data_IF_920466879019
#
_entry.id   IF_920466879019
#
_cell.length_a   1.000
_cell.length_b   1.000
_cell.length_c   1.000
_cell.angle_alpha   90.00
_cell.angle_beta   90.00
_cell.angle_gamma   90.00
#
_symmetry.space_group_name_H-M   'P 1'
#
loop_
_entity.id
_entity.type
_entity.pdbx_description
1 polymer ?
#
# COMPACT_ATOMS: atom_id res chain seq x y z
N UNK A 1 -22.80 1.76 -26.79
CA UNK A 1 -21.79 1.10 -25.93
C UNK A 1 -20.65 2.54 -25.68
N UNK A 2 -20.60 2.87 -24.79
CA UNK A 2 -19.80 4.31 -24.41
C UNK A 2 -18.10 3.67 -24.35
N UNK A 3 -17.41 4.35 -25.39
CA UNK A 3 -16.24 4.46 -25.79
C UNK A 3 -14.93 4.87 -24.42
N UNK A 4 -14.20 3.32 -24.27
CA UNK A 4 -13.32 3.90 -23.20
C UNK A 4 -11.85 4.21 -23.70
N UNK A 5 -11.24 5.54 -24.22
CA UNK A 5 -10.35 5.35 -24.63
C UNK A 5 -8.66 5.42 -23.48
N UNK A 6 -9.22 4.67 -22.50
CA UNK A 6 -7.64 4.58 -21.40
C UNK A 6 -8.29 3.80 -19.89
N UNK A 7 -7.64 3.51 -19.15
CA UNK A 7 -8.37 3.55 -17.57
C UNK A 7 -6.74 3.70 -16.87
N UNK A 8 -7.14 4.74 -15.68
CA UNK A 8 -6.12 5.61 -15.14
C UNK A 8 -6.18 4.15 -14.15
N UNK A 9 -5.07 4.02 -13.72
CA UNK A 9 -4.53 2.69 -12.38
C UNK A 9 -3.80 3.90 -10.80
N UNK A 10 -4.31 3.71 -9.95
CA UNK A 10 -3.59 3.74 -8.61
C UNK A 10 -2.46 2.62 -8.29
N UNK A 11 -1.55 2.69 -9.38
CA UNK A 11 -0.47 1.17 -9.10
C UNK A 11 0.72 2.18 -10.16
N UNK A 12 1.82 1.32 -10.45
CA UNK A 12 2.71 1.57 -10.93
C UNK A 12 3.33 0.11 -11.86
N UNK A 13 4.57 0.77 -12.41
CA UNK A 13 4.75 -0.53 -13.90
C UNK A 13 5.28 -1.02 -13.00
N UNK A 14 6.73 -0.89 -12.35
CA UNK A 14 6.94 -1.93 -11.32
C UNK A 14 6.40 -2.91 -10.53
N UNK A 15 4.96 -2.87 -9.98
CA UNK A 15 4.13 -3.86 -9.21
C UNK A 15 3.57 -4.72 -10.06
N UNK A 16 3.12 -3.75 -10.97
CA UNK A 16 1.90 -4.51 -11.73
C UNK A 16 2.57 -5.23 -13.40
N UNK A 17 3.54 -4.69 -13.69
CA UNK A 17 4.49 -5.37 -14.90
C UNK A 17 4.06 -6.75 -15.61
N UNK A 18 3.95 -7.57 -15.75
CA UNK A 18 3.32 -8.90 -15.79
C UNK A 18 1.49 -8.91 -15.92
N UNK A 19 0.88 -8.11 -15.39
CA UNK A 19 -0.38 -8.15 -15.04
C UNK A 19 -1.25 -7.22 -15.77
N UNK A 20 -0.44 -5.90 -16.42
CA UNK A 20 -0.57 -5.27 -17.21
C UNK A 20 -1.14 -5.34 -18.90
N UNK A 21 -1.02 -6.55 -19.89
CA UNK A 21 -1.29 -7.01 -20.87
C UNK A 21 -2.71 -7.48 -20.72
N UNK A 22 -2.89 -8.71 -19.66
CA UNK A 22 -4.09 -9.41 -19.37
C UNK A 22 -5.11 -8.25 -19.00
N UNK A 23 -4.72 -7.28 -17.95
CA UNK A 23 -5.64 -6.52 -17.72
C UNK A 23 -6.00 -5.13 -18.93
N UNK A 24 -5.20 -5.27 -19.48
CA UNK A 24 -6.11 -4.42 -20.86
C UNK A 24 -6.74 -5.39 -22.13
N UNK A 25 -6.41 -6.90 -21.65
CA UNK A 25 -7.00 -7.45 -22.95
C UNK A 25 -8.77 -6.87 -22.40
N UNK A 26 -8.86 -6.82 -21.32
CA UNK A 26 -10.56 -7.10 -20.89
C UNK A 26 -11.15 -5.75 -21.82
N UNK A 27 -10.90 -4.86 -22.27
CA UNK A 27 -11.05 -3.82 -22.74
C UNK A 27 -11.56 -4.17 -24.17
N UNK A 28 -12.75 -3.84 -24.67
CA UNK A 28 -13.32 -3.90 -25.95
C UNK A 28 -12.19 -3.34 -27.32
N UNK A 29 -11.71 -2.17 -27.08
CA UNK A 29 -11.12 -1.42 -27.77
C UNK A 29 -9.58 -1.61 -27.79
N UNK A 30 -9.16 -2.57 -27.17
CA UNK A 30 -7.19 -2.46 -26.74
C UNK A 30 -7.60 -1.50 -25.55
N UNK A 31 -7.95 -0.56 -24.85
CA UNK A 31 -7.48 0.32 -24.06
C UNK A 31 -6.62 0.19 -23.26
N UNK A 32 -5.66 1.06 -23.32
CA UNK A 32 -4.58 1.14 -22.06
C UNK A 32 -4.54 1.40 -20.63
N UNK A 33 -4.16 0.86 -19.65
CA UNK A 33 -4.00 0.81 -18.71
C UNK A 33 -2.95 2.12 -18.10
N UNK A 34 -2.76 3.14 -17.65
CA UNK A 34 -2.41 4.53 -16.90
C UNK A 34 -1.65 4.11 -15.84
N UNK A 35 -0.94 3.36 -15.10
CA UNK A 35 -0.51 3.29 -14.07
C UNK A 35 0.20 4.45 -13.62
N UNK A 36 -0.59 5.67 -12.78
CA UNK A 36 -0.14 6.75 -12.33
C UNK A 36 0.05 6.65 -10.96
N UNK A 37 0.43 5.81 -10.37
CA UNK A 37 0.43 5.70 -8.89
C UNK A 37 1.64 5.33 -8.26
N UNK A 38 1.99 5.54 -6.91
CA UNK A 38 1.02 5.73 -6.30
C UNK A 38 0.35 6.97 -5.79
N UNK A 39 -0.56 7.58 -5.99
CA UNK A 39 -0.95 8.69 -5.59
C UNK A 39 -0.82 9.25 -4.43
N UNK A 40 -0.63 8.90 -3.62
CA UNK A 40 -0.31 9.22 -2.15
C UNK A 40 0.97 9.91 -1.94
N UNK A 41 2.00 9.34 -2.85
CA UNK A 41 3.31 10.31 -2.99
C UNK A 41 3.38 11.60 -3.77
N UNK A 42 2.35 12.11 -4.62
CA UNK A 42 2.16 13.11 -5.00
C UNK A 42 2.72 14.32 -4.74
N UNK A 43 1.78 14.49 -3.68
CA UNK A 43 2.30 15.41 -2.64
C UNK A 43 2.92 16.21 -1.80
N UNK A 44 4.06 14.58 -1.84
CA UNK A 44 5.01 14.99 -0.37
C UNK A 44 6.58 15.25 -1.69
N UNK A 45 6.09 15.33 -3.29
CA UNK A 45 7.73 15.45 -3.71
C UNK A 45 7.75 17.43 -4.26
N UNK A 46 6.88 18.38 -3.88
CA UNK A 46 7.25 19.66 -4.11
C UNK A 46 7.22 20.11 -2.81
N UNK A 47 7.36 19.63 -1.18
CA UNK A 47 7.31 20.41 0.02
C UNK A 47 8.52 20.39 0.42
N UNK A 48 9.48 21.22 0.33
CA UNK A 48 10.54 22.03 1.10
C UNK A 48 9.99 22.83 2.22
N UNK A 49 8.66 22.40 2.83
CA UNK A 49 8.16 23.08 3.57
C UNK A 49 7.94 22.03 4.77
N UNK A 50 8.78 22.28 6.01
CA UNK A 50 8.03 22.36 7.53
C UNK A 50 7.33 23.24 7.29
N UNK A 51 5.80 22.44 7.27
CA UNK A 51 4.64 23.00 8.18
C UNK A 51 4.18 22.31 8.93
N UNK A 52 4.78 22.98 10.15
CA UNK A 52 4.18 22.35 11.50
C UNK A 52 2.83 22.48 11.26
N UNK A 53 2.13 21.30 10.89
CA UNK A 53 0.66 20.75 11.14
C UNK A 53 0.89 20.41 12.35
N UNK A 54 0.52 20.54 13.56
CA UNK A 54 0.90 20.67 14.86
C UNK A 54 -0.89 19.64 15.10
N UNK A 55 -1.12 18.70 14.20
CA UNK A 55 -1.89 17.59 14.51
C UNK A 55 -1.95 16.76 14.57
N UNK A 56 -0.73 16.57 15.76
CA UNK A 56 -0.50 15.17 16.05
C UNK A 56 -1.56 14.63 16.61
N UNK A 57 -2.39 13.43 15.96
CA UNK A 57 -3.13 12.75 16.85
C UNK A 57 -2.70 12.04 17.67
N UNK A 58 -3.35 11.68 19.34
CA UNK A 58 -2.87 10.76 19.49
C UNK A 58 -2.22 9.55 19.39
N UNK A 59 -2.63 8.81 18.06
CA UNK A 59 -2.06 7.40 17.65
C UNK A 59 -0.48 7.66 17.30
N UNK A 60 -0.56 8.79 16.20
CA UNK A 60 0.88 9.67 15.67
C UNK A 60 1.78 9.51 17.10
N UNK A 61 1.36 10.02 17.98
CA UNK A 61 2.26 10.45 18.86
C UNK A 61 2.90 9.53 19.53
N UNK A 62 1.84 8.51 20.15
CA UNK A 62 2.24 7.06 20.36
C UNK A 62 3.20 6.06 19.95
N UNK A 63 2.64 6.38 18.32
CA UNK A 63 3.76 5.73 17.41
C UNK A 63 5.21 6.23 17.56
N UNK A 64 5.51 7.49 17.84
CA UNK A 64 6.53 8.24 17.71
C UNK A 64 7.40 7.87 19.27
N UNK A 65 6.87 7.91 20.74
CA UNK A 65 7.10 7.16 21.83
C UNK A 65 7.69 5.99 21.89
N UNK A 66 7.35 4.79 20.80
CA UNK A 66 8.16 3.65 20.98
C UNK A 66 9.43 3.26 20.95
N UNK A 67 9.81 2.58 21.78
CA UNK A 67 11.45 2.62 22.15
C UNK A 67 12.21 2.04 20.84
N UNK A 68 11.82 0.94 20.56
CA UNK A 68 12.03 0.05 19.70
C UNK A 68 11.20 -0.27 18.08
N UNK A 69 12.40 0.38 16.94
CA UNK A 69 12.21 0.72 15.71
C UNK A 69 11.01 -0.89 15.49
N UNK A 70 9.85 -0.80 14.33
CA UNK A 70 9.13 -1.84 14.38
C UNK A 70 8.46 -2.96 14.89
N UNK A 71 8.32 -2.20 16.19
CA UNK A 71 7.16 -2.97 17.36
C UNK A 71 6.30 -3.06 17.21
N UNK A 72 5.47 -2.37 16.35
CA UNK A 72 3.86 -2.19 16.40
C UNK A 72 3.70 -2.52 15.36
N UNK A 73 2.40 -3.38 15.08
CA UNK A 73 1.90 -3.76 14.27
C UNK A 73 0.42 -3.32 13.78
N UNK A 74 0.06 -2.75 12.21
CA UNK A 74 -0.89 -2.12 12.08
C UNK A 74 -1.67 -3.60 11.65
N UNK A 75 -3.28 -3.25 11.97
CA UNK A 75 -4.04 -4.31 11.85
C UNK A 75 -5.59 -3.15 11.41
N UNK A 76 -5.76 -4.02 9.70
CA UNK A 76 -6.68 -3.24 9.39
C UNK A 76 -7.62 -3.99 7.98
N UNK A 77 -8.62 -4.28 8.28
CA UNK A 77 -9.28 -4.44 6.75
C UNK A 77 -9.94 -3.91 5.70
N UNK A 78 -9.55 -2.49 5.95
CA UNK A 78 -10.26 -1.71 5.61
C UNK A 78 -11.79 -1.32 5.56
N UNK A 79 -12.55 -0.54 5.09
CA UNK A 79 -13.63 0.48 5.06
C UNK A 79 -14.93 -0.67 4.88
N UNK A 80 -15.02 -1.82 4.03
CA UNK A 80 -15.80 -2.57 3.44
C UNK A 80 -15.61 -4.44 4.04
N UNK A 81 -14.90 -4.67 4.43
CA UNK A 81 -14.78 -5.43 5.41
C UNK A 81 -16.17 -5.51 6.11
N UNK A 82 -16.69 -7.15 5.80
CA UNK A 82 -17.73 -7.28 6.75
C UNK A 82 -16.69 -8.76 7.78
N UNK A 83 -16.70 -7.98 8.86
CA UNK A 83 -16.36 -8.78 9.68
C UNK A 83 -16.77 -8.94 10.98
N UNK A 84 -17.42 -10.19 11.42
CA UNK A 84 -18.13 -10.89 12.76
C UNK A 84 -17.94 -10.31 14.19
N UNK A 85 -18.56 -10.01 14.86
CA UNK A 85 -17.90 -9.32 16.43
C UNK A 85 -16.83 -10.68 16.69
N UNK A 86 -17.77 -12.15 16.65
CA UNK A 86 -16.59 -13.07 17.10
C UNK A 86 -15.57 -13.44 16.31
N UNK A 87 -15.18 -13.06 15.06
CA UNK A 87 -13.78 -12.94 14.47
C UNK A 87 -13.16 -11.93 15.01
N UNK A 88 -13.96 -10.46 15.38
CA UNK A 88 -12.81 -9.49 15.85
C UNK A 88 -12.34 -9.79 17.28
N UNK A 89 -13.40 -10.46 17.66
CA UNK A 89 -12.96 -11.10 19.24
C UNK A 89 -11.90 -12.08 19.41
N UNK A 90 -11.97 -13.19 18.37
CA UNK A 90 -10.89 -14.15 18.11
C UNK A 90 -9.27 -12.97 17.99
N UNK A 91 -9.23 -11.66 17.11
CA UNK A 91 -8.12 -11.00 16.71
C UNK A 91 -8.14 -10.61 18.04
N UNK A 92 -8.75 -9.83 18.64
CA UNK A 92 -8.16 -8.84 19.92
C UNK A 92 -8.18 -9.92 20.69
N UNK A 93 -8.76 -11.14 21.05
CA UNK A 93 -8.13 -12.51 21.98
C UNK A 93 -6.52 -13.22 21.74
N UNK A 94 -6.56 -13.06 20.55
CA UNK A 94 -5.11 -13.37 20.06
C UNK A 94 -4.40 -12.16 19.63
N UNK A 95 -4.50 -10.96 20.25
CA UNK A 95 -3.33 -10.35 20.70
C UNK A 95 -2.70 -9.69 21.82
N UNK A 96 -4.51 -9.72 22.60
CA UNK A 96 -4.59 -10.07 24.04
C UNK A 96 -3.45 -11.02 24.50
N UNK A 97 -3.72 -12.52 23.91
CA UNK A 97 -3.73 -13.59 25.03
C UNK A 97 -2.54 -14.73 24.36
N UNK A 98 -1.51 -13.74 24.04
CA UNK A 98 0.18 -14.30 23.50
C UNK A 98 0.68 -14.57 24.91
N UNK A 99 -0.21 -15.51 25.57
CA UNK A 99 -0.07 -16.20 27.15
C UNK A 99 -1.16 -17.45 27.09
N UNK A 100 -2.15 -17.52 26.78
CA UNK A 100 -3.00 -18.78 27.27
C UNK A 100 -4.22 -19.20 25.45
N UNK A 101 -4.37 -20.35 25.89
CA UNK A 101 -5.14 -21.47 25.24
C UNK A 101 -6.85 -20.96 24.32
N UNK A 102 -6.59 -20.98 22.52
CA UNK A 102 -8.17 -21.40 22.60
C UNK A 102 -7.94 -22.43 20.84
N UNK A 103 -8.50 -22.91 20.20
CA UNK A 103 -8.30 -23.93 19.13
C UNK A 103 -7.64 -23.17 18.65
N UNK A 104 -6.61 -22.91 17.57
CA UNK A 104 -5.36 -22.32 16.05
C UNK A 104 -5.28 -21.25 16.49
N UNK A 105 -4.93 -21.05 18.01
CA UNK A 105 -4.11 -20.31 18.91
C UNK A 105 -2.43 -19.72 19.13
N UNK A 106 -2.12 -21.40 18.89
CA UNK A 106 -0.59 -21.33 18.86
C UNK A 106 0.38 -20.92 17.66
N UNK A 107 -0.81 -21.21 16.49
CA UNK A 107 -0.38 -21.08 14.77
C UNK A 107 -0.14 -19.37 14.76
N UNK A 108 -1.57 -18.70 15.58
CA UNK A 108 -1.59 -17.49 15.89
C UNK A 108 -0.49 -16.63 16.70
N UNK A 109 0.07 -17.11 17.51
CA UNK A 109 0.73 -16.83 18.49
C UNK A 109 2.34 -16.87 17.53
N UNK A 110 2.62 -18.56 17.33
CA UNK A 110 3.92 -18.30 16.34
C UNK A 110 3.91 -17.77 15.54
N UNK A 111 2.79 -17.28 14.37
CA UNK A 111 2.83 -16.40 13.46
C UNK A 111 2.99 -14.57 13.81
N UNK A 112 2.43 -14.68 14.68
CA UNK A 112 2.38 -13.37 15.23
C UNK A 112 4.17 -12.76 15.67
N UNK A 113 4.65 -13.56 16.70
CA UNK A 113 6.20 -13.66 16.92
C UNK A 113 6.84 -13.61 15.84
N UNK A 114 6.79 -14.72 15.02
CA UNK A 114 7.85 -15.18 13.67
C UNK A 114 7.43 -13.87 12.43
N UNK A 115 6.04 -12.81 12.49
CA UNK A 115 5.85 -11.51 11.88
C UNK A 115 6.55 -10.64 12.80
N UNK A 116 6.96 -10.70 14.20
CA UNK A 116 7.34 -9.35 14.88
C UNK A 116 9.01 -9.64 14.73
N UNK A 117 9.74 -11.03 15.18
CA UNK A 117 10.62 -10.96 15.85
C UNK A 117 11.45 -12.15 14.73
N UNK A 118 10.31 -12.86 13.69
CA UNK A 118 11.21 -13.74 12.92
C UNK A 118 11.82 -13.51 11.44
N UNK A 119 12.35 -14.80 10.97
CA UNK A 119 13.33 -14.68 10.16
C UNK A 119 12.26 -13.84 8.40
N UNK A 120 11.39 -14.49 8.53
CA UNK A 120 10.04 -14.33 7.14
C UNK A 120 9.55 -13.08 7.60
N UNK A 121 9.77 -12.16 9.02
CA UNK A 121 8.74 -11.15 9.32
C UNK A 121 9.90 -10.06 8.79
N UNK A 122 11.14 -10.49 9.20
CA UNK A 122 12.13 -9.35 8.41
C UNK A 122 12.46 -9.48 7.23
N UNK A 123 12.45 -10.54 6.43
CA UNK A 123 12.47 -10.81 4.88
C UNK A 123 11.44 -10.03 4.29
N UNK A 124 9.96 -10.26 4.92
CA UNK A 124 9.12 -9.31 4.39
C UNK A 124 8.83 -7.86 4.62
N UNK A 125 9.43 -7.40 6.02
CA UNK A 125 9.85 -6.04 6.17
C UNK A 125 10.81 -5.40 4.89
N UNK A 126 11.92 -6.03 4.65
CA UNK A 126 12.93 -5.66 3.81
C UNK A 126 11.74 -5.23 2.36
N UNK A 127 11.69 -6.89 2.08
CA UNK A 127 10.77 -6.36 0.56
C UNK A 127 9.56 -5.41 0.46
N UNK A 128 8.91 -5.03 2.02
CA UNK A 128 8.25 -3.56 1.84
C UNK A 128 8.81 -2.45 1.68
N UNK A 129 9.95 -2.50 2.28
CA UNK A 129 11.11 -1.49 2.15
C UNK A 129 11.31 -1.15 0.68
N UNK A 130 11.82 -2.44 0.26
CA UNK A 130 12.30 -2.09 -1.07
C UNK A 130 11.52 -1.49 -2.03
N UNK A 131 10.26 -2.44 -2.06
CA UNK A 131 9.08 -1.84 -2.97
C UNK A 131 8.80 -0.38 -2.61
N UNK A 132 8.75 0.11 -1.43
CA UNK A 132 8.45 1.54 -1.03
C UNK A 132 9.75 2.35 -1.60
N UNK A 133 10.84 1.83 -2.01
CA UNK A 133 11.63 2.61 -2.59
C UNK A 133 11.40 2.31 -3.41
N UNK A 134 11.55 1.64 -4.22
CA UNK A 134 10.99 1.66 -6.39
C UNK A 134 9.80 2.30 -6.40
N UNK A 135 8.60 2.56 -4.98
CA UNK A 135 7.33 3.08 -5.50
C UNK A 135 7.55 4.72 -5.53
N UNK A 136 8.53 4.97 -4.76
CA UNK A 136 9.20 6.19 -4.60
C UNK A 136 10.32 7.15 -5.92
N UNK A 137 10.85 6.07 -6.77
CA UNK A 137 11.56 6.12 -7.82
C UNK A 137 10.33 6.68 -9.13
N UNK A 138 9.19 5.92 -9.05
CA UNK A 138 8.08 5.53 -9.90
C UNK A 138 7.87 6.82 -10.63
N UNK A 139 7.33 7.84 -8.84
CA UNK A 139 6.83 9.18 -9.26
C UNK A 139 7.54 10.39 -9.50
N UNK A 140 9.36 9.97 -9.12
CA UNK A 140 10.16 10.89 -8.94
C UNK A 140 10.11 11.15 -10.81
N UNK A 141 10.91 12.30 -11.33
CA UNK A 141 11.47 12.93 -12.59
C UNK A 141 12.20 11.90 -13.38
N UNK A 142 11.60 11.14 -14.36
CA UNK A 142 12.44 10.00 -15.12
C UNK A 142 11.85 8.56 -14.29
N UNK A 143 11.38 8.63 -13.70
CA UNK A 143 10.50 7.58 -13.33
C UNK A 143 8.91 6.78 -13.62
N UNK A 144 8.55 6.14 -14.17
CA UNK A 144 7.45 4.58 -14.65
C UNK A 144 6.25 5.86 -14.33
N UNK A 145 5.50 6.36 -13.20
CA UNK A 145 5.02 6.94 -13.30
C UNK A 145 4.65 8.25 -13.74
N UNK A 146 5.77 9.38 -13.20
CA UNK A 146 6.18 10.18 -13.57
C UNK A 146 6.06 10.54 -15.37
N UNK A 147 6.85 9.37 -16.09
CA UNK A 147 6.64 9.23 -17.64
C UNK A 147 5.31 8.95 -18.12
N UNK A 148 4.75 8.02 -17.18
CA UNK A 148 3.34 8.04 -18.43
C UNK A 148 2.62 8.66 -17.76
N UNK A 149 2.61 9.81 -16.68
CA UNK A 149 1.63 10.65 -16.65
C UNK A 149 2.13 12.12 -17.47
N UNK A 150 3.27 12.15 -18.01
CA UNK A 150 3.64 13.26 -19.14
C UNK A 150 2.71 12.60 -20.82
N UNK A 151 3.40 11.12 -20.85
CA UNK A 151 2.59 10.71 -22.20
C UNK A 151 1.25 10.87 -22.12
N UNK A 152 0.21 10.67 -20.56
CA UNK A 152 -1.18 10.79 -20.94
C UNK A 152 -1.61 12.45 -20.87
N UNK A 153 -0.78 13.24 -20.36
CA UNK A 153 -0.65 14.36 -20.79
C UNK A 153 -0.90 14.69 -22.24
N UNK A 154 -0.17 14.42 -23.10
CA UNK A 154 0.63 14.69 -24.31
C UNK A 154 -0.52 14.00 -25.28
N UNK A 155 -1.09 12.86 -24.93
CA UNK A 155 -1.92 12.15 -25.94
C UNK A 155 -3.41 12.97 -25.43
N UNK A 156 -3.50 13.17 -24.82
CA UNK A 156 -5.08 14.67 -24.33
C UNK A 156 -4.71 15.43 -25.29
N UNK A 157 -3.67 15.97 -24.93
CA UNK A 157 -3.55 17.46 -26.01
C UNK A 157 -3.51 17.05 -27.48
N UNK A 158 -3.13 16.34 -27.79
CA UNK A 158 -2.77 15.69 -29.29
C UNK A 158 -4.60 15.45 -29.63
N UNK A 159 -5.52 15.25 -29.15
CA UNK A 159 -6.41 14.36 -29.23
C UNK A 159 -7.64 15.76 -28.88
N UNK A 160 -7.48 16.86 -28.35
CA UNK A 160 -8.55 18.14 -28.72
C UNK A 160 -8.26 19.26 -30.30
#
# INVERSE_FOLDING_TARGET
MQRVGGVVVNSFEELEKSHIPAFESFYINGAKAWCLGPLCLYGKMGSNKSTNQNHSCTSTQWLAEQVTPDSVIYVSFGTQADVSDSQLDEVAFALEESGFPFYGWQDICEGVEELMGGSRGRSARERVQALGRVARRAVQKGGSSHDTLNKLIDKLRVSM
#
